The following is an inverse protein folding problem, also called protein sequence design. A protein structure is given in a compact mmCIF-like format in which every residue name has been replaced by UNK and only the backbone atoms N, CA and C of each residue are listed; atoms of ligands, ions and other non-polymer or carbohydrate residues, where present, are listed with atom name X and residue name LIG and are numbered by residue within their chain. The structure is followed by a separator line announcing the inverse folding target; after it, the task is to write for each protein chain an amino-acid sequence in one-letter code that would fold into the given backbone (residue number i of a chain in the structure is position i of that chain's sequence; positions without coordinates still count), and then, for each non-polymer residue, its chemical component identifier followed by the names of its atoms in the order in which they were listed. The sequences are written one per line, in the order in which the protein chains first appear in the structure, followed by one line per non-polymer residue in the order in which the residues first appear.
data_IF_850335015151
#
_entry.id   IF_850335015151
#
_cell.length_a   1.000
_cell.length_b   1.000
_cell.length_c   1.000
_cell.angle_alpha   90.00
_cell.angle_beta   90.00
_cell.angle_gamma   90.00
#
_symmetry.space_group_name_H-M   'P 1'
#
loop_
_entity.id
_entity.type
_entity.pdbx_description
1 polymer ?
#
# COMPACT_ATOMS: atom_id res chain seq x y z
N UNK A 1 -13.40 28.84 -56.65
CA UNK A 1 -13.73 26.93 -56.17
C UNK A 1 -14.77 27.05 -56.24
N UNK A 2 -15.61 25.83 -56.11
CA UNK A 2 -16.83 25.65 -56.59
C UNK A 2 -16.92 23.95 -55.71
N UNK A 3 -16.68 23.94 -54.73
CA UNK A 3 -16.57 22.75 -53.71
C UNK A 3 -17.65 22.68 -52.93
N UNK A 4 -18.48 22.37 -52.55
CA UNK A 4 -19.64 22.25 -51.90
C UNK A 4 -18.92 22.11 -50.43
N UNK A 5 -19.53 22.83 -49.67
CA UNK A 5 -19.30 22.51 -48.04
C UNK A 5 -19.12 20.83 -47.49
N UNK A 6 -17.98 20.84 -46.94
CA UNK A 6 -18.24 19.68 -46.32
C UNK A 6 -17.67 19.74 -44.93
N UNK A 7 -18.51 18.77 -44.30
CA UNK A 7 -18.52 19.18 -42.70
C UNK A 7 -18.14 18.31 -41.77
N UNK A 8 -17.32 18.33 -40.89
CA UNK A 8 -16.74 17.71 -40.23
C UNK A 8 -17.65 17.31 -38.97
N UNK A 9 -18.03 16.63 -38.01
CA UNK A 9 -18.26 16.38 -37.07
C UNK A 9 -17.14 16.04 -35.87
N UNK A 10 -16.78 16.81 -34.89
CA UNK A 10 -16.09 16.34 -33.88
C UNK A 10 -16.88 16.17 -32.18
N UNK A 11 -16.34 14.61 -32.18
CA UNK A 11 -17.63 14.79 -30.73
C UNK A 11 -16.04 13.88 -30.09
N UNK A 12 -16.49 13.74 -28.57
CA UNK A 12 -15.82 12.62 -27.80
C UNK A 12 -16.08 10.94 -28.65
N UNK A 13 -15.57 10.62 -27.64
CA UNK A 13 -15.24 8.84 -27.65
C UNK A 13 -16.07 9.01 -26.38
N UNK A 14 -16.61 7.30 -26.17
CA UNK A 14 -16.56 6.39 -24.99
C UNK A 14 -15.27 5.21 -24.99
N UNK A 15 -14.44 6.11 -23.62
CA UNK A 15 -13.51 5.24 -22.76
C UNK A 15 -13.67 3.78 -22.21
N UNK A 16 -12.24 3.30 -22.25
CA UNK A 16 -13.26 1.38 -21.97
C UNK A 16 -11.57 1.60 -20.93
N UNK A 17 -11.70 0.82 -19.24
CA UNK A 17 -10.96 0.55 -19.17
C UNK A 17 -11.16 -1.09 -18.05
N UNK A 18 -9.70 -1.40 -18.69
CA UNK A 18 -9.40 -3.10 -18.44
C UNK A 18 -8.38 -2.72 -17.45
N UNK A 19 -8.51 -3.67 -16.47
CA UNK A 19 -7.46 -4.77 -16.02
C UNK A 19 -7.23 -6.11 -16.26
N UNK A 20 -6.00 -5.98 -17.19
CA UNK A 20 -5.27 -6.89 -17.50
C UNK A 20 -4.96 -8.60 -17.25
N UNK A 21 -5.82 -9.32 -17.09
CA UNK A 21 -5.62 -10.37 -15.73
C UNK A 21 -4.50 -11.34 -16.90
N UNK A 22 -4.41 -11.38 -17.92
CA UNK A 22 -3.28 -11.91 -19.10
C UNK A 22 -1.97 -11.68 -18.41
N UNK A 23 -1.80 -10.58 -17.80
CA UNK A 23 -0.18 -9.42 -17.44
C UNK A 23 0.30 -10.71 -16.03
N UNK A 24 -0.78 -11.10 -15.43
CA UNK A 24 -0.61 -11.66 -14.22
C UNK A 24 -1.12 -13.33 -13.89
N UNK A 25 -1.20 -13.72 -14.99
CA UNK A 25 -1.70 -15.20 -15.24
C UNK A 25 -3.08 -15.82 -15.14
N UNK A 26 -3.41 -16.54 -13.92
CA UNK A 26 -4.84 -17.11 -13.52
C UNK A 26 -5.19 -16.57 -12.69
N UNK A 27 -4.54 -15.51 -11.90
CA UNK A 27 -5.01 -15.31 -10.55
C UNK A 27 -4.09 -14.22 -10.28
N UNK A 28 -4.31 -13.20 -9.82
CA UNK A 28 -3.96 -11.65 -9.07
C UNK A 28 -3.18 -11.67 -7.80
N UNK A 29 -2.09 -12.05 -7.68
CA UNK A 29 -1.62 -12.18 -6.08
C UNK A 29 -0.73 -11.00 -5.41
N UNK A 30 -0.58 -11.31 -4.32
CA UNK A 30 0.39 -10.72 -3.73
C UNK A 30 1.92 -10.04 -4.18
N UNK A 31 1.98 -9.14 -4.31
CA UNK A 31 3.19 -8.46 -5.13
C UNK A 31 3.42 -8.70 -6.74
N UNK A 32 2.27 -9.16 -6.94
CA UNK A 32 2.19 -9.56 -8.65
C UNK A 32 1.49 -7.95 -9.14
N UNK A 33 2.03 -7.15 -10.29
CA UNK A 33 2.00 -6.06 -11.26
C UNK A 33 1.04 -6.41 -12.07
N UNK A 34 -0.30 -5.86 -11.58
CA UNK A 34 -1.33 -5.84 -13.11
C UNK A 34 -1.42 -4.86 -13.94
N UNK A 35 -1.24 -5.05 -15.03
CA UNK A 35 -1.09 -4.03 -16.12
C UNK A 35 -2.78 -3.29 -16.21
N UNK A 36 -2.69 -1.94 -16.02
CA UNK A 36 -3.81 -1.31 -16.57
C UNK A 36 -4.30 -0.57 -17.60
N UNK A 37 -5.13 -0.46 -18.32
CA UNK A 37 -5.53 -0.37 -20.14
C UNK A 37 -6.57 0.33 -20.16
N UNK A 38 -5.81 2.18 -20.07
CA UNK A 38 -7.05 2.87 -20.98
C UNK A 38 -7.18 3.25 -22.16
N UNK A 39 -8.56 3.03 -23.02
CA UNK A 39 -8.39 3.47 -24.22
C UNK A 39 -9.33 4.31 -24.37
N UNK A 40 -8.50 6.11 -24.36
CA UNK A 40 -9.68 6.93 -24.74
C UNK A 40 -8.94 7.78 -25.71
N UNK A 41 -9.44 7.94 -26.72
CA UNK A 41 -9.20 9.06 -28.23
C UNK A 41 -8.82 10.48 -28.09
N UNK A 42 -10.17 10.78 -26.30
CA UNK A 42 -10.31 11.94 -26.09
C UNK A 42 -8.94 12.79 -25.72
N UNK A 43 -7.78 11.71 -25.46
CA UNK A 43 -6.86 12.45 -24.63
C UNK A 43 -5.52 12.12 -25.47
N UNK A 44 -5.62 11.31 -26.33
CA UNK A 44 -4.74 11.91 -27.44
C UNK A 44 -4.78 13.46 -27.90
N UNK A 45 -3.96 14.28 -27.14
CA UNK A 45 -4.15 15.26 -27.53
C UNK A 45 -2.42 15.92 -29.09
N UNK A 46 -1.63 14.95 -29.41
CA UNK A 46 -0.87 15.37 -29.73
C UNK A 46 -0.42 14.22 -31.00
N UNK A 47 -0.64 13.82 -32.07
CA UNK A 47 -0.40 13.10 -32.64
C UNK A 47 0.68 12.63 -33.59
N UNK A 48 1.89 13.08 -32.91
CA UNK A 48 3.48 12.96 -33.00
C UNK A 48 4.50 12.84 -31.92
N UNK A 49 3.37 12.52 -30.73
CA UNK A 49 3.99 12.36 -29.45
C UNK A 49 3.22 11.81 -28.31
N UNK A 50 3.74 10.71 -28.10
CA UNK A 50 3.03 10.17 -27.02
C UNK A 50 2.80 11.08 -25.73
N UNK A 51 1.68 11.02 -25.04
CA UNK A 51 0.94 11.43 -23.90
C UNK A 51 1.20 10.61 -22.64
N UNK A 52 1.44 11.71 -21.40
CA UNK A 52 1.61 11.47 -19.91
C UNK A 52 0.52 12.01 -19.52
N UNK A 53 -0.31 10.66 -18.92
CA UNK A 53 -1.28 11.11 -18.14
C UNK A 53 -1.42 11.50 -16.87
N UNK A 54 -0.95 12.03 -16.29
CA UNK A 54 -0.03 12.85 -14.97
C UNK A 54 -1.11 13.61 -13.72
N UNK A 55 -1.46 13.51 -12.68
CA UNK A 55 -1.85 14.30 -12.04
C UNK A 55 -1.63 15.95 -11.68
N UNK A 56 -0.24 15.85 -11.92
CA UNK A 56 0.45 17.02 -12.12
C UNK A 56 0.29 17.49 -13.49
N UNK A 57 -0.43 17.03 -14.10
CA UNK A 57 -0.31 18.21 -15.48
C UNK A 57 -1.52 18.17 -15.95
N UNK A 58 -2.39 17.99 -15.07
CA UNK A 58 -3.71 18.29 -14.33
C UNK A 58 -4.93 17.49 -15.56
N UNK A 59 -4.23 15.94 -15.49
CA UNK A 59 -5.07 14.93 -16.51
C UNK A 59 -5.99 14.03 -15.01
N UNK A 60 -7.20 14.12 -15.43
CA UNK A 60 -8.03 12.54 -14.78
C UNK A 60 -7.42 11.35 -14.84
N UNK A 61 -6.84 10.77 -13.91
CA UNK A 61 -6.45 9.36 -14.30
C UNK A 61 -7.25 8.60 -13.41
N UNK A 62 -7.20 7.17 -13.87
CA UNK A 62 -7.53 6.18 -13.31
C UNK A 62 -7.46 6.19 -11.54
N UNK A 63 -8.47 5.63 -10.96
CA UNK A 63 -7.81 5.55 -9.43
C UNK A 63 -8.62 4.44 -9.01
N UNK A 64 -8.06 3.87 -7.77
CA UNK A 64 -8.40 2.47 -6.84
C UNK A 64 -8.82 3.43 -5.40
N UNK A 65 -9.55 2.93 -5.40
CA UNK A 65 -10.06 2.74 -3.57
C UNK A 65 -10.20 1.81 -3.00
N UNK A 66 -9.40 1.96 -1.30
CA UNK A 66 -9.39 0.76 -0.39
C UNK A 66 -10.15 1.56 0.05
N UNK A 67 -11.00 0.34 1.30
CA UNK A 67 -12.12 0.97 2.29
C UNK A 67 -12.61 2.48 2.07
N UNK A 68 -12.97 2.98 2.99
CA UNK A 68 -13.29 4.41 3.07
C UNK A 68 -12.89 5.68 3.05
N UNK A 69 -12.00 6.07 2.07
CA UNK A 69 -10.83 7.25 2.49
C UNK A 69 -12.04 8.19 2.01
N UNK A 70 -11.04 9.57 3.63
CA UNK A 70 -11.49 10.82 3.33
C UNK A 70 -10.52 11.76 2.21
N UNK A 71 -11.33 12.81 1.47
CA UNK A 71 -10.62 13.44 0.55
C UNK A 71 -11.83 14.80 0.39
N UNK A 72 -10.62 16.10 -0.15
CA UNK A 72 -11.48 16.98 -0.38
C UNK A 72 -12.74 17.06 -0.92
N UNK A 73 -13.01 15.95 -1.97
CA UNK A 73 -14.55 16.13 -2.65
C UNK A 73 -15.73 15.96 -1.49
N UNK A 74 -15.60 15.35 -0.31
CA UNK A 74 -16.39 14.96 0.75
C UNK A 74 -16.57 16.21 1.07
N UNK A 75 -15.63 16.91 1.31
CA UNK A 75 -16.20 18.29 2.47
C UNK A 75 -15.84 19.72 0.87
N UNK A 76 -16.12 20.99 1.14
CA UNK A 76 -16.79 22.21 0.46
C UNK A 76 -14.73 22.80 0.57
N UNK A 77 -14.31 22.17 -0.47
CA UNK A 77 -12.55 23.09 -0.35
C UNK A 77 -12.84 24.25 -0.52
N UNK A 78 -12.64 25.70 0.19
CA UNK A 78 -12.64 26.66 0.19
C UNK A 78 -10.86 27.06 0.64
N UNK A 79 -10.70 28.03 -0.54
CA UNK A 79 -9.10 28.38 -0.05
C UNK A 79 -9.67 29.71 0.46
N UNK A 80 -9.04 29.96 1.46
CA UNK A 80 -8.75 31.67 2.27
C UNK A 80 -8.03 32.08 2.20
N UNK A 81 -7.81 33.24 2.18
CA UNK A 81 -6.03 34.07 2.01
C UNK A 81 -5.94 35.18 1.25
N UNK A 82 -4.37 35.08 0.86
CA UNK A 82 -4.01 36.14 -0.17
C UNK A 82 -4.26 35.52 -1.20
N UNK A 83 -4.45 34.54 -0.96
CA UNK A 83 -4.56 33.98 -3.01
C UNK A 83 -5.95 33.74 -3.15
N UNK A 84 -6.50 34.65 -4.41
CA UNK A 84 -7.52 34.84 -5.13
C UNK A 84 -8.10 33.12 -5.15
N UNK A 85 -9.16 33.13 -4.68
CA UNK A 85 -10.52 32.29 -4.74
C UNK A 85 -9.97 30.90 -5.75
N UNK A 86 -9.86 29.87 -5.29
CA UNK A 86 -9.94 28.56 -6.03
C UNK A 86 -11.61 28.07 -6.05
N UNK A 87 -11.59 27.85 -7.52
CA UNK A 87 -12.86 26.95 -8.01
C UNK A 87 -12.39 25.39 -7.75
N UNK A 88 -13.53 24.91 -6.95
CA UNK A 88 -13.25 23.66 -6.85
C UNK A 88 -14.34 22.99 -8.01
N UNK A 89 -13.79 22.12 -9.05
CA UNK A 89 -14.54 21.42 -9.84
C UNK A 89 -14.60 20.18 -9.02
N UNK A 90 -15.72 20.11 -8.79
CA UNK A 90 -16.18 18.60 -8.40
C UNK A 90 -16.19 17.90 -9.39
N UNK A 91 -14.99 16.75 -9.28
CA UNK A 91 -14.86 15.53 -9.74
C UNK A 91 -15.16 14.22 -9.10
N UNK A 92 -15.31 13.73 -10.07
CA UNK A 92 -15.77 12.28 -9.04
C UNK A 92 -15.43 11.96 -8.20
N UNK A 93 -15.87 10.71 -6.95
CA UNK A 93 -15.76 10.34 -6.19
C UNK A 93 -14.07 9.50 -6.24
N UNK A 94 -13.92 9.23 -7.70
CA UNK A 94 -12.28 9.06 -7.90
C UNK A 94 -11.39 9.48 -8.58
N UNK A 95 -11.25 10.87 -9.10
CA UNK A 95 -10.74 11.46 -9.48
C UNK A 95 -10.90 12.84 -8.62
N UNK A 96 -10.28 13.67 -7.89
CA UNK A 96 -10.46 14.49 -6.80
C UNK A 96 -9.43 15.12 -7.07
N UNK A 97 -9.55 16.17 -8.28
CA UNK A 97 -8.64 17.46 -8.38
C UNK A 97 -9.19 18.42 -7.90
N UNK A 98 -8.65 19.46 -7.62
CA UNK A 98 -8.86 20.85 -6.81
C UNK A 98 -8.45 21.75 -8.03
N UNK A 99 -8.43 22.75 -8.81
CA UNK A 99 -7.78 23.79 -9.40
C UNK A 99 -7.49 24.97 -8.68
N UNK A 100 -6.47 26.04 -8.56
CA UNK A 100 -6.12 26.70 -8.07
C UNK A 100 -5.80 28.07 -8.93
N UNK A 101 -6.12 29.06 -8.47
CA UNK A 101 -5.53 30.46 -9.63
C UNK A 101 -4.59 30.85 -9.03
N UNK A 102 -3.25 30.70 -9.25
CA UNK A 102 -1.77 31.40 -8.24
C UNK A 102 -1.76 32.81 -9.28
N UNK A 103 -1.62 34.01 -8.57
CA UNK A 103 -0.84 35.12 -9.49
C UNK A 103 0.59 34.90 -8.40
N UNK A 104 1.58 35.35 -9.97
CA UNK A 104 3.17 35.87 -9.49
C UNK A 104 3.61 36.71 -8.08
N UNK A 105 3.97 36.14 -7.43
CA UNK A 105 4.32 36.70 -5.80
C UNK A 105 3.35 35.82 -4.76
N UNK A 106 2.26 35.29 -5.03
CA UNK A 106 1.71 34.70 -3.52
C UNK A 106 2.70 33.60 -3.37
N UNK A 107 2.81 33.25 -2.37
CA UNK A 107 3.90 32.63 -1.07
C UNK A 107 3.24 31.43 -0.70
N UNK A 108 1.75 31.16 -0.48
CA UNK A 108 1.50 30.72 0.26
C UNK A 108 0.13 30.06 0.03
N UNK A 109 -0.32 29.01 -0.39
CA UNK A 109 -1.46 27.88 -0.70
C UNK A 109 -2.32 27.88 0.60
N UNK A 110 -3.45 27.82 0.93
CA UNK A 110 -4.30 27.43 2.29
C UNK A 110 -5.29 26.82 1.63
N UNK A 111 -5.70 25.84 1.88
CA UNK A 111 -6.59 24.57 1.45
C UNK A 111 -7.58 24.24 2.72
N UNK A 112 -8.94 24.96 3.14
CA UNK A 112 -9.81 24.22 4.09
C UNK A 112 -10.89 22.86 3.72
N UNK A 113 -9.66 22.49 4.10
CA UNK A 113 -10.43 20.91 3.62
C UNK A 113 -12.42 20.53 4.17
N UNK A 114 -12.38 21.09 5.14
CA UNK A 114 -14.11 20.82 5.13
C UNK A 114 -13.79 19.71 6.02
N UNK A 115 -12.97 18.82 6.52
CA UNK A 115 -12.79 17.74 7.25
C UNK A 115 -12.76 18.61 8.59
N UNK A 116 -13.44 17.94 9.59
CA UNK A 116 -13.10 18.55 11.61
C UNK A 116 -11.95 17.60 11.49
N UNK A 117 -11.23 17.80 12.60
CA UNK A 117 -10.44 17.25 13.68
C UNK A 117 -11.04 16.13 14.14
N UNK A 118 -12.42 15.96 14.51
CA UNK A 118 -12.63 15.08 15.04
C UNK A 118 -13.30 13.87 14.02
N UNK A 119 -13.99 14.28 12.84
CA UNK A 119 -13.43 13.31 11.59
C UNK A 119 -12.58 12.76 11.01
N UNK A 120 -11.35 13.21 11.30
CA UNK A 120 -10.15 13.04 11.15
C UNK A 120 -9.79 12.11 12.18
N UNK A 121 -10.07 12.12 13.72
CA UNK A 121 -9.74 11.39 14.37
C UNK A 121 -10.67 9.88 14.81
N UNK A 122 -12.09 10.33 13.72
CA UNK A 122 -12.58 9.01 13.49
C UNK A 122 -12.18 8.39 12.38
N UNK A 123 -11.14 8.66 11.63
CA UNK A 123 -10.38 7.85 10.62
C UNK A 123 -9.43 7.38 11.03
N UNK A 124 -8.49 7.81 12.10
CA UNK A 124 -7.49 7.56 12.87
C UNK A 124 -7.75 6.04 13.73
N UNK A 125 -7.19 5.06 13.54
CA UNK A 125 -6.74 4.31 14.51
C UNK A 125 -5.04 4.15 15.43
N UNK A 126 -4.26 3.78 14.55
CA UNK A 126 -3.13 3.77 14.73
C UNK A 126 -2.08 4.81 13.68
N UNK A 127 -2.34 4.47 12.64
CA UNK A 127 -1.14 5.22 11.77
C UNK A 127 -2.11 6.00 11.02
N UNK A 128 -1.96 7.18 10.62
CA UNK A 128 -2.65 8.32 9.27
C UNK A 128 -1.69 8.92 8.94
N UNK A 129 -2.08 8.46 7.60
CA UNK A 129 -1.35 9.27 6.18
C UNK A 129 -1.74 10.46 5.18
N UNK A 130 -1.22 11.39 5.04
CA UNK A 130 -1.72 12.58 4.08
C UNK A 130 -1.64 12.46 2.84
N UNK A 131 -1.70 12.18 1.43
CA UNK A 131 -1.02 12.77 0.32
C UNK A 131 -1.62 14.17 -0.07
N UNK A 132 -0.68 15.19 -0.67
CA UNK A 132 -1.07 15.85 -1.01
C UNK A 132 -0.04 16.23 -2.51
N UNK A 133 -1.04 16.46 -3.46
CA UNK A 133 -0.01 16.59 -5.06
C UNK A 133 -0.26 17.59 -4.78
N UNK A 134 0.74 18.48 -5.07
CA UNK A 134 1.02 20.35 -5.40
C UNK A 134 2.30 20.34 -6.44
N UNK A 135 2.41 19.54 -6.98
CA UNK A 135 3.66 19.25 -8.09
C UNK A 135 3.48 20.41 -9.48
N UNK A 136 2.15 20.53 -9.66
CA UNK A 136 1.94 21.59 -10.47
C UNK A 136 2.05 23.09 -10.23
N UNK A 137 2.33 23.86 -8.90
CA UNK A 137 2.63 24.35 -8.14
C UNK A 137 3.78 24.88 -8.37
N UNK A 138 4.99 24.33 -9.58
CA UNK A 138 6.14 24.51 -9.47
C UNK A 138 6.56 24.19 -7.63
N UNK A 139 7.71 25.32 -7.44
CA UNK A 139 8.77 24.70 -6.47
C UNK A 139 7.93 24.90 -5.14
N UNK A 140 7.79 23.88 -4.28
CA UNK A 140 7.10 24.11 -3.01
C UNK A 140 8.37 23.95 -1.95
N UNK A 141 7.99 25.09 -0.67
CA UNK A 141 9.27 24.89 0.40
C UNK A 141 8.34 23.92 1.42
N UNK A 142 7.72 23.68 1.53
CA UNK A 142 6.97 23.01 2.26
C UNK A 142 5.14 23.06 2.78
N UNK A 143 4.93 21.58 3.17
CA UNK A 143 3.13 21.57 3.43
C UNK A 143 3.28 21.46 4.59
N UNK A 144 2.22 22.08 5.39
CA UNK A 144 1.74 21.85 6.95
C UNK A 144 0.41 21.71 7.23
N UNK A 145 -0.12 20.96 8.01
CA UNK A 145 -1.50 20.73 8.40
C UNK A 145 -1.61 21.03 9.65
N UNK A 146 -2.76 21.84 9.72
CA UNK A 146 -3.75 22.00 11.22
C UNK A 146 -4.89 21.86 11.29
N UNK A 147 -5.41 22.62 12.58
CA UNK A 147 -6.85 23.07 12.67
C UNK A 147 -6.81 24.37 12.38
N UNK A 148 -7.85 24.85 11.66
CA UNK A 148 -8.07 25.92 11.77
C UNK A 148 -8.37 27.01 13.07
N UNK A 149 -8.34 26.85 14.00
CA UNK A 149 -8.04 27.51 15.56
C UNK A 149 -6.71 27.52 16.23
N UNK A 150 -5.74 27.02 15.31
CA UNK A 150 -3.90 26.65 14.96
C UNK A 150 -3.59 27.80 14.08
N UNK A 151 -4.22 28.03 12.91
CA UNK A 151 -3.83 28.80 11.96
C UNK A 151 -4.39 30.22 12.28
N UNK A 152 -3.15 31.26 12.59
CA UNK A 152 -3.27 32.75 12.63
C UNK A 152 -2.62 33.45 11.20
N UNK A 153 -3.78 34.58 10.64
CA UNK A 153 -3.22 34.77 9.02
C UNK A 153 -1.89 35.31 9.45
N UNK A 154 -1.30 34.63 8.24
CA UNK A 154 0.35 35.49 8.34
C UNK A 154 1.50 34.45 8.91
N UNK A 155 1.10 33.94 9.52
CA UNK A 155 1.95 33.25 11.04
C UNK A 155 1.58 31.42 9.98
N UNK A 156 2.48 30.49 9.74
CA UNK A 156 2.47 28.96 9.88
C UNK A 156 1.84 28.71 10.85
N UNK A 157 0.90 27.49 10.30
CA UNK A 157 0.56 26.40 11.58
C UNK A 157 1.10 26.22 12.82
N UNK A 158 1.40 27.57 13.85
CA UNK A 158 2.05 27.34 14.86
C UNK A 158 1.35 27.23 16.56
N UNK A 159 1.67 26.32 17.09
CA UNK A 159 1.92 26.49 18.64
C UNK A 159 0.61 26.28 19.19
N UNK A 160 -0.13 24.97 19.57
CA UNK A 160 -0.43 23.89 19.68
C UNK A 160 -0.48 22.59 19.44
N UNK A 161 0.72 21.67 19.28
CA UNK A 161 1.47 20.38 19.03
C UNK A 161 0.24 19.66 18.09
N UNK A 162 -0.21 19.75 17.54
CA UNK A 162 -1.19 19.51 15.62
C UNK A 162 -0.38 19.71 14.65
N UNK A 163 1.19 20.37 14.69
CA UNK A 163 1.86 20.86 13.43
C UNK A 163 2.32 19.51 12.83
N UNK A 164 1.84 19.17 11.68
CA UNK A 164 2.41 18.13 10.73
C UNK A 164 3.21 19.01 9.62
N UNK A 165 4.63 18.78 9.88
CA UNK A 165 5.53 19.25 8.42
C UNK A 165 5.68 18.37 8.08
N UNK A 166 5.16 18.28 6.81
CA UNK A 166 5.44 17.08 5.42
C UNK A 166 6.53 17.47 4.74
N UNK A 167 7.44 16.53 5.18
CA UNK A 167 8.97 16.22 4.41
C UNK A 167 8.54 15.79 2.36
N UNK A 168 9.33 16.94 1.75
CA UNK A 168 9.28 16.83 0.39
C UNK A 168 9.97 15.38 -0.19
N UNK A 169 8.86 14.74 -0.58
CA UNK A 169 9.21 14.12 -1.83
C UNK A 169 10.21 14.48 -3.00
N UNK A 170 10.80 13.85 -4.13
CA UNK A 170 11.40 14.66 -5.05
C UNK A 170 10.62 15.20 -5.92
N UNK A 171 9.38 14.74 -6.13
CA UNK A 171 8.15 14.98 -7.04
C UNK A 171 7.24 15.74 -6.98
N UNK A 172 7.35 16.31 -5.70
CA UNK A 172 6.29 17.77 -5.43
C UNK A 172 5.05 16.88 -4.77
N UNK A 173 4.79 16.19 -4.83
CA UNK A 173 3.97 14.88 -3.84
C UNK A 173 4.48 14.76 -2.34
N UNK A 174 3.76 15.19 -1.38
CA UNK A 174 4.01 15.33 -0.01
C UNK A 174 3.03 13.78 0.25
N UNK A 175 3.50 12.83 1.41
CA UNK A 175 3.07 11.93 2.27
C UNK A 175 3.57 11.77 3.44
N UNK A 176 3.01 12.10 4.80
CA UNK A 176 3.70 11.61 6.00
C UNK A 176 3.06 11.16 6.72
N UNK A 177 2.79 10.48 7.59
CA UNK A 177 2.28 9.85 8.56
C UNK A 177 1.77 11.09 9.61
N UNK A 178 0.17 10.76 9.80
CA UNK A 178 -0.20 11.93 10.87
C UNK A 178 0.01 11.00 12.08
N UNK A 179 1.07 11.59 12.94
CA UNK A 179 0.51 11.17 14.43
C UNK A 179 0.11 12.55 14.69
N UNK A 180 -1.72 12.11 14.61
CA UNK A 180 -2.25 13.11 15.02
C UNK A 180 -2.70 12.48 16.85
N UNK A 181 -1.98 13.37 17.32
CA UNK A 181 -2.43 13.71 18.87
C UNK A 181 -3.63 14.02 18.71
N UNK A 182 -4.67 13.30 18.89
CA UNK A 182 -6.12 13.58 18.66
C UNK A 182 -6.49 15.08 19.50
N UNK A 183 -6.62 16.32 18.73
CA UNK A 183 -7.04 17.41 18.90
C UNK A 183 -8.74 17.04 18.55
N UNK A 184 -9.65 16.33 19.01
CA UNK A 184 -10.76 16.26 18.83
C UNK A 184 -12.05 17.38 18.99
N UNK A 185 -11.37 18.48 18.25
CA UNK A 185 -12.44 19.53 17.92
C UNK A 185 -13.14 19.23 17.01
N UNK A 186 -14.31 18.68 17.04
CA UNK A 186 -15.50 18.75 16.49
C UNK A 186 -16.27 19.82 15.78
N UNK A 187 -15.32 21.18 15.67
CA UNK A 187 -16.04 22.32 15.32
C UNK A 187 -14.97 22.96 14.47
N UNK A 188 -13.59 22.59 14.35
CA UNK A 188 -12.54 23.16 13.44
C UNK A 188 -12.36 22.63 12.47
N UNK A 189 -12.20 22.99 11.28
CA UNK A 189 -11.62 22.32 9.87
C UNK A 189 -9.99 22.17 10.00
N UNK A 190 -10.13 21.06 9.13
CA UNK A 190 -8.27 20.89 8.77
C UNK A 190 -8.26 21.83 7.21
N UNK A 191 -6.62 22.65 7.75
CA UNK A 191 -5.92 23.31 6.83
C UNK A 191 -4.65 22.60 6.27
N UNK A 192 -5.07 22.58 5.00
CA UNK A 192 -3.35 22.37 4.10
C UNK A 192 -2.61 23.58 4.40
N UNK A 193 -1.72 23.48 4.74
CA UNK A 193 -1.15 25.09 4.09
C UNK A 193 0.32 24.97 3.31
N UNK A 194 0.09 25.27 1.96
CA UNK A 194 1.36 24.87 0.95
C UNK A 194 2.36 26.28 1.00
N UNK A 195 3.38 26.56 1.12
CA UNK A 195 4.44 27.31 1.05
C UNK A 195 5.16 27.39 -0.25
N UNK A 196 5.08 28.25 -1.38
CA UNK A 196 5.74 28.16 -2.42
C UNK A 196 6.79 28.87 -2.19
N UNK A 197 7.55 27.95 -2.75
CA UNK A 197 9.48 28.81 -2.68
C UNK A 197 9.41 29.75 -4.19
N UNK A 198 8.75 29.67 -5.17
CA UNK A 198 8.82 30.56 -6.11
C UNK A 198 7.44 30.47 -6.90
N UNK A 199 7.08 31.21 -7.16
CA UNK A 199 5.95 31.34 -7.90
C UNK A 199 5.95 32.03 -9.32
N UNK A 200 5.59 31.03 -10.38
CA UNK A 200 5.42 31.88 -11.52
C UNK A 200 3.30 31.75 -11.45
N UNK A 201 2.75 32.87 -12.08
CA UNK A 201 0.93 33.09 -12.16
C UNK A 201 0.72 31.62 -12.80
N UNK A 202 -0.36 30.70 -12.07
CA UNK A 202 -0.62 29.36 -13.30
C UNK A 202 -2.35 29.48 -13.35
N UNK A 203 -3.27 29.53 -13.85
CA UNK A 203 -4.70 29.30 -13.58
C UNK A 203 -4.81 28.18 -13.98
N UNK A 204 -5.91 27.74 -12.86
CA UNK A 204 -6.56 26.49 -13.18
C UNK A 204 -5.17 25.36 -12.56
N UNK A 205 -4.01 25.29 -11.67
CA UNK A 205 -3.35 24.45 -11.36
C UNK A 205 -3.83 23.68 -10.70
N UNK A 206 -3.80 22.21 -10.92
CA UNK A 206 -4.15 21.44 -10.24
C UNK A 206 -3.65 20.73 -9.30
N UNK A 207 -4.68 20.28 -7.84
CA UNK A 207 -4.07 19.30 -7.05
C UNK A 207 -4.80 18.39 -6.25
N UNK A 208 -4.18 17.78 -5.50
CA UNK A 208 -5.18 16.89 -4.58
C UNK A 208 -4.94 16.66 -3.62
N UNK A 209 -5.58 16.52 -2.44
CA UNK A 209 -5.22 16.05 -0.84
C UNK A 209 -6.46 15.27 -0.69
N UNK A 210 -5.57 13.88 -0.41
CA UNK A 210 -6.37 12.93 0.23
C UNK A 210 -5.96 12.36 1.69
N UNK A 211 -6.65 11.84 2.52
CA UNK A 211 -6.09 11.71 3.70
C UNK A 211 -6.26 10.24 3.90
N UNK A 212 -5.45 9.10 4.39
CA UNK A 212 -4.89 7.81 4.50
C UNK A 212 -5.44 7.79 5.68
N UNK A 213 -5.75 6.27 6.05
CA UNK A 213 -5.84 5.93 7.34
C UNK A 213 -5.04 4.46 7.50
N UNK A 214 -4.53 4.36 8.43
CA UNK A 214 -4.10 2.66 8.56
C UNK A 214 -4.39 2.36 9.97
N UNK A 215 -4.56 1.10 10.37
CA UNK A 215 -4.97 0.62 11.19
C UNK A 215 -4.11 -1.07 11.54
N UNK A 216 -4.39 -1.75 12.65
CA UNK A 216 -4.55 -3.43 12.58
C UNK A 216 -5.62 -3.76 11.64
N UNK A 217 -7.08 -3.24 11.20
CA UNK A 217 -8.03 -3.63 10.42
C UNK A 217 -8.77 -2.10 9.61
N UNK A 218 -8.10 -1.84 9.63
CA UNK A 218 -8.17 -0.83 8.67
C UNK A 218 -6.96 0.02 7.81
N UNK A 219 -7.28 0.20 6.25
CA UNK A 219 -6.65 0.75 5.07
C UNK A 219 -7.53 1.32 4.35
N UNK A 220 -7.55 2.71 4.37
CA UNK A 220 -8.53 3.50 3.59
C UNK A 220 -7.49 4.55 2.77
N UNK A 221 -7.41 4.13 1.50
CA UNK A 221 -6.66 4.99 0.75
C UNK A 221 -7.25 5.70 -0.70
N UNK A 222 -6.89 6.51 -1.54
CA UNK A 222 -7.16 6.58 -3.01
C UNK A 222 -5.82 6.43 -3.86
N UNK A 223 -5.54 5.36 -4.50
CA UNK A 223 -4.39 5.56 -5.42
C UNK A 223 -4.72 5.87 -6.71
N UNK A 224 -3.80 6.61 -7.07
CA UNK A 224 -3.82 7.33 -8.67
C UNK A 224 -2.87 6.70 -9.40
N UNK A 225 -3.47 5.80 -10.56
CA UNK A 225 -2.96 5.15 -11.51
C UNK A 225 -2.63 6.21 -12.63
N UNK A 226 -1.14 7.13 -12.61
CA UNK A 226 -0.69 7.54 -13.54
C UNK A 226 -0.56 7.14 -15.26
N UNK A 227 -0.66 7.18 -16.06
CA UNK A 227 -0.71 6.57 -17.33
C UNK A 227 0.05 7.03 -18.53
N UNK A 228 0.76 6.31 -19.08
CA UNK A 228 1.43 6.54 -20.28
C UNK A 228 1.09 6.00 -21.51
N UNK A 229 0.98 7.01 -23.01
CA UNK A 229 0.32 6.31 -23.88
C UNK A 229 1.50 5.41 -24.80
N UNK A 230 0.94 4.31 -25.40
CA UNK A 230 1.78 3.34 -25.55
C UNK A 230 2.19 3.48 -26.79
N UNK A 231 2.13 4.54 -27.50
CA UNK A 231 2.79 5.52 -28.80
C UNK A 231 2.12 6.35 -29.13
N UNK A 232 2.63 7.37 -30.07
CA UNK A 232 2.29 8.01 -31.08
C UNK A 232 0.53 7.80 -31.61
N UNK A 233 0.10 8.84 -30.98
CA UNK A 233 -1.09 8.84 -31.74
C UNK A 233 -1.99 7.28 -31.38
N UNK A 234 -1.83 6.60 -30.51
CA UNK A 234 -2.64 5.27 -30.26
C UNK A 234 -3.82 5.68 -29.04
N UNK A 235 -4.14 6.74 -28.47
CA UNK A 235 -5.14 6.57 -27.64
C UNK A 235 -5.31 5.50 -26.85
N UNK A 236 -3.96 4.73 -26.46
CA UNK A 236 -4.40 3.70 -25.60
C UNK A 236 -3.32 3.73 -24.43
N UNK A 237 -3.47 4.24 -23.08
CA UNK A 237 -2.58 4.79 -22.06
C UNK A 237 -2.25 3.54 -20.96
N UNK A 238 -1.19 3.04 -20.81
CA UNK A 238 -1.23 1.88 -19.99
C UNK A 238 -0.28 2.46 -18.73
N UNK A 239 -0.20 1.23 -17.35
CA UNK A 239 0.40 1.95 -16.39
C UNK A 239 -0.15 0.29 -15.44
N UNK A 240 0.15 0.80 -14.57
CA UNK A 240 0.16 -0.90 -13.36
C UNK A 240 -0.04 -0.79 -11.98
N UNK A 241 -0.67 -1.34 -11.60
CA UNK A 241 -1.10 -1.41 -10.12
C UNK A 241 -0.52 -2.84 -9.22
N UNK A 242 -0.04 -3.10 -8.20
CA UNK A 242 0.85 -4.11 -7.66
C UNK A 242 -0.02 -3.95 -6.13
N UNK A 243 -0.45 -5.00 -5.82
CA UNK A 243 -0.92 -5.38 -4.25
C UNK A 243 -0.14 -5.57 -3.11
N UNK A 244 0.17 -5.18 -1.71
CA UNK A 244 0.90 -6.04 -0.94
C UNK A 244 -0.34 -6.36 0.33
N UNK A 245 -0.45 -7.73 0.81
CA UNK A 245 -1.33 -7.96 1.55
C UNK A 245 -0.72 -7.47 2.69
N UNK A 246 -1.22 -6.87 3.67
CA UNK A 246 -0.89 -6.91 5.51
C UNK A 246 -0.78 -8.33 5.97
N UNK A 247 0.00 -8.28 6.10
CA UNK A 247 0.61 -9.60 6.78
C UNK A 247 1.57 -9.40 8.58
N UNK A 248 2.00 -10.33 9.15
CA UNK A 248 2.44 -10.45 10.60
C UNK A 248 3.91 -9.88 10.50
N UNK A 249 4.54 -9.49 9.50
CA UNK A 249 5.82 -8.80 9.24
C UNK A 249 5.78 -7.40 8.85
N UNK A 250 4.37 -6.93 8.09
CA UNK A 250 4.70 -5.75 7.86
C UNK A 250 3.16 -4.54 7.83
N UNK A 251 2.83 -5.30 8.68
CA UNK A 251 0.96 -4.66 9.17
C UNK A 251 1.42 -3.39 9.70
N UNK A 252 2.66 -3.65 10.83
CA UNK A 252 3.01 -2.88 12.11
C UNK A 252 4.36 -2.17 11.89
N UNK A 253 4.65 -2.02 10.69
CA UNK A 253 5.89 -0.88 10.37
C UNK A 253 5.79 -0.09 9.47
N UNK A 254 6.36 0.78 10.45
CA UNK A 254 6.68 2.39 9.85
C UNK A 254 6.86 2.49 8.16
N UNK A 255 7.94 1.59 8.13
CA UNK A 255 8.12 1.48 6.58
C UNK A 255 7.35 1.24 5.73
N UNK A 256 6.35 0.51 5.79
CA UNK A 256 5.62 -0.16 4.59
C UNK A 256 5.24 0.93 4.25
N UNK A 257 4.27 2.11 5.00
CA UNK A 257 3.27 3.22 5.02
C UNK A 257 4.73 4.18 4.16
N UNK A 258 5.45 4.59 5.07
CA UNK A 258 6.21 5.94 4.46
C UNK A 258 7.18 5.64 3.02
N UNK A 259 6.85 3.89 3.44
CA UNK A 259 6.84 3.97 0.89
C UNK A 259 5.80 4.02 0.20
N UNK A 260 4.83 4.30 0.80
CA UNK A 260 3.71 4.27 -0.16
C UNK A 260 3.64 5.70 -1.51
N UNK A 261 3.86 5.52 -2.53
CA UNK A 261 3.61 6.87 -3.04
C UNK A 261 1.95 6.60 -4.11
N UNK A 262 1.06 6.92 -3.66
CA UNK A 262 -0.19 6.80 -4.09
C UNK A 262 -0.41 7.82 -5.56
N UNK A 263 0.43 8.34 -6.34
CA UNK A 263 0.05 8.85 -7.26
C UNK A 263 1.46 8.57 -8.35
N UNK A 264 1.22 7.93 -8.92
CA UNK A 264 2.11 6.92 -10.13
C UNK A 264 2.06 6.24 -11.30
N UNK A 265 2.87 5.63 -11.97
CA UNK A 265 2.39 5.25 -12.94
C UNK A 265 2.44 3.26 -12.92
N UNK A 266 3.18 3.51 -11.81
CA UNK A 266 3.20 1.84 -11.18
C UNK A 266 2.80 1.74 -9.64
N UNK A 267 1.78 1.89 -9.15
CA UNK A 267 0.48 2.12 -8.68
C UNK A 267 1.24 0.68 -7.22
N UNK A 268 1.99 0.97 -5.82
CA UNK A 268 1.95 0.01 -5.01
C UNK A 268 1.00 0.03 -3.88
N UNK A 269 -0.20 -0.60 -3.59
CA UNK A 269 -1.19 -0.78 -2.65
C UNK A 269 -0.82 -1.70 -1.38
N UNK A 270 -1.34 -0.90 -0.09
CA UNK A 270 -1.45 -2.07 0.91
C UNK A 270 -3.40 -2.59 1.05
N UNK A 271 -3.67 -3.97 0.71
CA UNK A 271 -4.63 -3.85 0.88
C UNK A 271 -5.18 -4.00 2.08
N UNK A 272 -6.43 -4.07 2.73
CA UNK A 272 -7.19 -4.15 4.00
C UNK A 272 -6.79 -5.38 4.34
N UNK A 273 -7.29 -5.54 5.79
CA UNK A 273 -7.33 -6.73 6.54
C UNK A 273 -8.04 -7.60 6.44
N UNK A 274 -9.48 -7.25 6.21
CA UNK A 274 -9.95 -7.74 5.70
C UNK A 274 -10.85 -8.74 4.91
N UNK A 275 -9.78 -8.73 3.68
CA UNK A 275 -9.87 -9.37 2.55
C UNK A 275 -10.31 -10.61 2.44
N UNK A 276 -10.69 -11.57 1.61
CA UNK A 276 -10.91 -12.52 2.04
C UNK A 276 -10.30 -13.17 0.72
N UNK A 277 -10.95 -14.39 0.18
CA UNK A 277 -10.48 -15.53 -1.45
C UNK A 277 -11.78 -14.68 -1.91
N UNK A 278 -12.87 -13.92 -2.46
CA UNK A 278 -13.56 -13.68 -2.66
C UNK A 278 -13.50 -12.13 -3.23
N UNK A 279 -12.38 -11.45 -2.54
CA UNK A 279 -12.65 -10.15 -3.06
C UNK A 279 -11.90 -9.48 -4.00
N UNK A 280 -12.02 -8.23 -4.55
CA UNK A 280 -11.97 -7.72 -5.89
C UNK A 280 -10.98 -6.89 -5.35
N UNK A 281 -10.03 -6.10 -6.28
CA UNK A 281 -9.63 -4.84 -6.42
C UNK A 281 -10.20 -3.95 -7.42
N UNK A 282 -10.81 -2.80 -7.62
CA UNK A 282 -11.52 -2.15 -8.59
C UNK A 282 -10.86 -0.71 -8.83
N UNK A 283 -10.45 -0.47 -10.32
CA UNK A 283 -10.04 0.50 -10.74
C UNK A 283 -11.32 1.22 -11.51
N UNK A 284 -11.34 2.50 -11.05
CA UNK A 284 -12.53 3.54 -11.77
C UNK A 284 -11.89 5.01 -12.46
N UNK A 285 -12.41 5.44 -13.91
CA UNK A 285 -12.26 6.40 -14.46
C UNK A 285 -13.41 6.87 -14.96
N UNK A 286 -13.20 8.56 -15.13
CA UNK A 286 -14.54 9.54 -15.28
C UNK A 286 -14.27 9.98 -16.42
N UNK A 287 -15.19 9.04 -17.36
CA UNK A 287 -14.57 9.48 -18.93
C UNK A 287 -15.88 10.71 -19.37
N UNK A 288 -15.23 11.43 -19.98
CA UNK A 288 -16.62 12.36 -20.85
C UNK A 288 -16.87 11.46 -21.92
N UNK A 289 -17.49 10.70 -22.06
CA UNK A 289 -18.50 10.16 -22.96
C UNK A 289 -19.06 10.92 -24.68
N UNK A 290 -19.42 10.53 -25.80
CA UNK A 290 -19.54 10.89 -26.99
C UNK A 290 -20.83 11.62 -26.61
N UNK A 291 -21.50 11.29 -25.93
CA UNK A 291 -22.96 12.26 -25.81
C UNK A 291 -22.64 13.94 -24.95
N UNK A 292 -21.67 13.92 -24.38
CA UNK A 292 -20.92 15.05 -23.70
C UNK A 292 -21.71 14.88 -22.32
N UNK A 293 -21.79 13.24 -21.60
CA UNK A 293 -21.93 13.58 -20.46
C UNK A 293 -20.66 12.76 -19.56
N UNK A 294 -20.59 12.98 -18.43
CA UNK A 294 -19.00 12.02 -17.39
C UNK A 294 -19.83 11.32 -17.13
N UNK A 295 -19.47 10.07 -17.50
CA UNK A 295 -19.49 8.96 -17.30
C UNK A 295 -18.45 8.04 -16.29
N UNK A 296 -18.84 7.68 -15.16
CA UNK A 296 -18.12 6.43 -14.77
C UNK A 296 -17.97 5.51 -15.07
N UNK A 297 -17.01 4.67 -15.74
CA UNK A 297 -16.26 3.19 -15.98
C UNK A 297 -15.37 2.69 -15.11
N UNK A 298 -15.58 1.63 -15.80
CA UNK A 298 -14.65 0.78 -14.70
C UNK A 298 -14.41 -0.82 -15.01
N UNK A 299 -13.36 -1.29 -14.05
CA UNK A 299 -12.96 -2.74 -14.21
C UNK A 299 -12.75 -3.02 -12.59
N UNK A 300 -12.90 -4.11 -12.81
CA UNK A 300 -12.33 -5.22 -11.33
C UNK A 300 -11.80 -6.42 -11.31
N UNK A 301 -10.53 -6.81 -10.92
CA UNK A 301 -10.15 -8.27 -11.08
C UNK A 301 -9.90 -8.84 -9.51
N UNK A 302 -10.33 -10.04 -9.19
CA UNK A 302 -10.08 -10.85 -7.89
C UNK A 302 -8.81 -10.23 -7.15
N UNK A 303 -8.55 -10.05 -6.37
CA UNK A 303 -7.31 -10.22 -4.96
C UNK A 303 -7.39 -10.44 -3.99
N UNK A 304 -7.53 -12.21 -3.99
CA UNK A 304 -7.90 -13.05 -2.97
C UNK A 304 -6.52 -12.77 -1.87
N UNK A 305 -7.04 -13.22 -0.54
CA UNK A 305 -5.94 -13.75 -0.03
C UNK A 305 -5.87 -15.59 0.48
N UNK A 306 -4.70 -15.93 0.64
CA UNK A 306 -4.63 -17.45 0.70
C UNK A 306 -4.42 -18.10 2.17
N UNK A 307 -4.50 -19.74 1.84
CA UNK A 307 -5.20 -19.97 3.04
C UNK A 307 -3.23 -20.47 3.37
N UNK A 308 -2.11 -20.05 4.42
CA UNK A 308 -0.91 -20.50 4.91
C UNK A 308 -0.79 -22.07 4.95
N UNK A 309 0.65 -22.57 4.61
CA UNK A 309 0.61 -23.75 5.39
C UNK A 309 2.29 -24.00 5.93
N UNK A 310 2.37 -24.92 6.72
CA UNK A 310 3.77 -25.46 7.51
C UNK A 310 3.80 -26.51 7.71
N UNK A 311 5.43 -26.81 6.90
CA UNK A 311 5.99 -28.25 7.16
C UNK A 311 7.12 -28.62 7.41
N UNK A 312 7.37 -29.66 7.58
CA UNK A 312 8.73 -30.04 8.06
C UNK A 312 9.04 -31.01 7.17
N UNK A 313 10.38 -31.39 6.75
CA UNK A 313 10.59 -31.91 5.59
C UNK A 313 10.77 -33.71 5.78
N UNK A 314 10.50 -33.99 7.06
CA UNK A 314 11.07 -35.26 7.96
C UNK A 314 9.65 -35.87 9.45
N UNK A 315 9.20 -36.89 9.48
CA UNK A 315 8.37 -37.10 10.71
C UNK A 315 9.26 -37.78 11.62
N UNK A 316 10.69 -37.78 11.41
CA UNK A 316 11.22 -37.70 12.80
C UNK A 316 13.08 -37.18 12.43
N UNK A 317 13.64 -36.89 13.44
CA UNK A 317 15.17 -35.81 13.22
C UNK A 317 15.49 -37.68 14.46
N UNK A 318 16.95 -36.99 14.06
CA UNK A 318 18.09 -37.29 15.12
C UNK A 318 18.99 -36.16 15.06
N UNK A 319 19.20 -36.29 16.46
CA UNK A 319 20.65 -35.11 17.01
C UNK A 319 21.69 -34.50 15.85
N UNK A 320 21.73 -33.21 15.86
CA UNK A 320 22.44 -32.73 14.35
C UNK A 320 22.04 -32.90 12.88
N UNK A 321 20.75 -33.55 12.88
CA UNK A 321 19.53 -33.74 11.55
C UNK A 321 19.81 -32.70 11.13
N UNK A 322 19.66 -31.52 9.85
CA UNK A 322 18.71 -30.32 9.41
C UNK A 322 17.56 -30.79 9.13
N UNK A 323 16.98 -29.81 10.25
CA UNK A 323 15.31 -29.42 10.21
C UNK A 323 15.27 -28.88 8.59
N UNK A 324 14.18 -29.30 7.72
CA UNK A 324 14.11 -27.52 6.80
C UNK A 324 12.64 -27.76 7.07
N UNK A 325 12.21 -26.40 7.17
CA UNK A 325 10.90 -25.65 7.56
C UNK A 325 10.32 -25.27 6.32
N UNK A 326 9.51 -25.58 5.90
CA UNK A 326 8.97 -24.87 4.54
C UNK A 326 7.32 -24.56 4.96
N UNK A 327 7.26 -22.67 4.63
CA UNK A 327 5.92 -22.21 4.96
C UNK A 327 5.50 -22.07 3.53
N UNK A 328 4.19 -21.98 3.00
CA UNK A 328 4.22 -22.13 1.96
C UNK A 328 2.55 -21.03 1.90
N UNK A 329 2.84 -19.70 1.72
CA UNK A 329 1.97 -18.76 2.01
C UNK A 329 2.13 -17.76 0.58
N UNK A 330 1.11 -17.32 -0.31
CA UNK A 330 1.40 -16.67 -1.29
C UNK A 330 0.81 -15.10 -1.14
N UNK A 331 0.71 -14.81 0.43
CA UNK A 331 0.18 -13.48 1.18
C UNK A 331 1.80 -12.96 1.37
N UNK A 332 2.54 -13.62 1.77
CA UNK A 332 4.40 -13.53 2.50
C UNK A 332 4.72 -12.90 0.60
N UNK A 333 4.39 -12.87 -0.23
CA UNK A 333 5.11 -12.87 -1.22
C UNK A 333 4.85 -11.36 -1.42
N UNK A 334 6.07 -10.24 -1.47
CA UNK A 334 5.95 -8.89 -1.82
C UNK A 334 6.12 -8.27 -2.97
N UNK A 335 7.18 -9.05 -3.30
CA UNK A 335 7.65 -8.35 -5.17
C UNK A 335 7.82 -9.90 -6.18
N UNK A 336 7.19 -9.82 -6.76
CA UNK A 336 6.80 -10.80 -7.64
C UNK A 336 8.26 -10.84 -9.12
N UNK A 337 9.59 -9.79 -8.98
CA UNK A 337 10.22 -10.11 -9.63
C UNK A 337 11.92 -10.45 -9.00
N UNK A 338 11.49 -10.33 -7.33
CA UNK A 338 12.42 -10.43 -6.70
C UNK A 338 12.60 -11.33 -5.70
N UNK A 339 13.18 -12.21 -5.34
CA UNK A 339 13.25 -13.63 -4.43
C UNK A 339 13.15 -12.73 -2.92
N UNK A 340 11.71 -12.85 -2.30
CA UNK A 340 11.67 -12.55 -1.25
C UNK A 340 12.36 -13.08 0.17
N UNK A 341 13.16 -12.32 1.57
CA UNK A 341 13.80 -12.98 2.18
C UNK A 341 13.37 -12.17 3.40
N UNK A 342 12.92 -13.21 4.42
CA UNK A 342 12.82 -12.99 5.84
C UNK A 342 13.56 -12.90 6.53
N UNK A 343 14.27 -12.20 7.40
CA UNK A 343 15.72 -12.63 8.02
C UNK A 343 15.42 -12.28 9.62
N UNK A 344 15.94 -13.48 10.61
CA UNK A 344 15.71 -13.41 11.87
C UNK A 344 15.85 -12.52 12.91
N UNK A 345 17.07 -11.11 11.97
CA UNK A 345 17.23 -10.01 12.61
C UNK A 345 16.45 -8.46 12.77
N UNK A 346 15.73 -9.24 11.09
CA UNK A 346 14.42 -7.51 10.93
C UNK A 346 13.84 -7.59 11.53
N UNK A 347 12.71 -8.90 12.34
CA UNK A 347 12.21 -9.24 12.91
C UNK A 347 12.26 -8.16 14.13
N UNK A 348 13.00 -8.26 15.04
CA UNK A 348 14.03 -7.55 15.89
C UNK A 348 13.79 -5.89 16.52
N UNK A 349 13.03 -4.86 15.35
CA UNK A 349 12.56 -3.44 15.17
C UNK A 349 11.50 -3.67 16.05
N UNK A 350 10.56 -4.65 15.38
CA UNK A 350 9.17 -4.38 16.24
C UNK A 350 8.68 -4.02 17.85
N UNK A 351 9.53 -3.28 18.06
CA UNK A 351 9.40 -3.10 19.47
C UNK A 351 7.78 -2.64 20.14
N UNK A 352 7.01 -3.55 20.49
CA UNK A 352 6.15 -3.11 20.99
C UNK A 352 5.24 -4.40 20.92
N UNK A 353 4.93 -5.02 19.96
CA UNK A 353 3.78 -6.30 19.90
C UNK A 353 4.52 -7.50 19.65
N UNK A 354 3.81 -8.32 20.66
CA UNK A 354 4.13 -9.69 21.01
C UNK A 354 3.33 -10.72 19.31
N UNK A 355 2.34 -10.15 18.61
CA UNK A 355 1.88 -10.52 17.99
C UNK A 355 2.40 -10.52 16.14
N UNK A 356 3.59 -9.84 15.93
CA UNK A 356 3.74 -9.68 14.06
C UNK A 356 4.61 -10.81 14.38
N UNK A 357 5.10 -11.69 14.86
CA UNK A 357 6.20 -12.13 15.17
C UNK A 357 6.38 -13.65 14.94
N UNK A 358 4.96 -14.11 15.00
CA UNK A 358 4.67 -16.04 14.73
C UNK A 358 4.84 -16.44 13.20
N UNK A 359 5.55 -15.99 12.79
CA UNK A 359 6.28 -16.76 11.41
C UNK A 359 7.14 -18.09 11.89
N UNK A 360 7.01 -19.19 11.60
CA UNK A 360 7.59 -20.61 12.29
C UNK A 360 8.35 -20.22 13.28
N UNK A 361 7.59 -20.35 14.70
CA UNK A 361 7.05 -20.84 15.58
C UNK A 361 7.73 -22.07 15.55
N UNK A 362 8.92 -22.33 16.74
CA UNK A 362 9.56 -23.91 17.02
C UNK A 362 9.28 -24.48 18.34
N UNK A 363 8.49 -25.32 18.38
CA UNK A 363 8.45 -25.84 19.97
C UNK A 363 9.30 -27.15 19.88
N UNK A 364 10.17 -27.30 21.00
CA UNK A 364 10.85 -28.69 21.64
C UNK A 364 10.02 -29.06 22.77
N UNK A 365 8.86 -29.71 23.24
CA UNK A 365 8.42 -30.64 24.17
C UNK A 365 7.14 -29.52 24.37
N UNK A 366 7.26 -29.25 25.40
CA UNK A 366 6.33 -28.08 25.95
C UNK A 366 7.05 -26.74 25.79
N UNK A 367 8.24 -25.94 25.12
CA UNK A 367 8.83 -25.23 25.16
C UNK A 367 8.93 -24.05 23.58
N UNK A 368 8.29 -22.98 23.36
CA UNK A 368 8.16 -22.69 21.88
C UNK A 368 9.54 -21.48 22.15
N UNK A 369 9.91 -21.36 21.12
CA UNK A 369 10.75 -19.84 20.42
C UNK A 369 9.76 -19.53 19.05
N UNK A 370 9.32 -18.07 19.50
CA UNK A 370 8.33 -17.37 19.03
C UNK A 370 9.17 -16.53 17.52
N UNK A 371 8.24 -16.74 16.58
CA UNK A 371 9.34 -16.36 15.10
C UNK A 371 10.19 -16.61 15.00
N UNK A 372 10.88 -15.81 13.92
CA UNK A 372 12.11 -15.77 13.02
C UNK A 372 13.50 -15.16 14.06
N UNK A 373 12.84 -14.55 14.91
CA UNK A 373 13.76 -13.99 15.91
C UNK A 373 14.66 -14.94 16.48
N UNK A 374 13.64 -15.64 17.97
CA UNK A 374 13.85 -16.49 18.68
C UNK A 374 14.24 -17.77 18.16
N UNK A 375 13.63 -18.45 17.01
CA UNK A 375 14.37 -19.54 16.42
C UNK A 375 15.78 -19.12 15.48
N UNK A 376 15.77 -18.13 15.51
CA UNK A 376 17.28 -17.51 14.41
C UNK A 376 17.59 -18.41 13.10
N UNK A 377 16.48 -18.59 12.94
CA UNK A 377 16.74 -19.04 10.81
C UNK A 377 16.09 -18.21 10.07
N UNK A 378 16.60 -17.90 8.71
CA UNK A 378 15.86 -17.37 8.29
C UNK A 378 15.31 -18.00 7.05
N UNK A 379 13.93 -17.01 6.63
CA UNK A 379 13.23 -17.62 5.47
C UNK A 379 13.38 -17.34 3.93
N UNK A 380 13.88 -18.11 2.90
CA UNK A 380 14.12 -17.68 1.91
C UNK A 380 12.81 -18.26 0.82
N UNK A 381 12.45 -17.17 -0.09
CA UNK A 381 11.74 -17.57 -0.97
C UNK A 381 12.14 -19.11 -1.97
N UNK A 382 11.62 -19.66 -2.52
CA UNK A 382 12.41 -20.92 -3.09
C UNK A 382 12.43 -20.49 -4.83
N UNK A 383 11.69 -19.75 -5.32
CA UNK A 383 11.61 -18.69 -6.46
C UNK A 383 10.72 -17.43 -6.47
N UNK A 384 11.03 -16.60 -7.66
CA UNK A 384 10.31 -15.31 -7.36
C UNK A 384 8.99 -15.92 -7.60
N UNK A 385 8.13 -14.85 -7.16
CA UNK A 385 6.44 -15.55 -6.99
C UNK A 385 5.86 -16.27 -6.75
N UNK A 386 7.18 -17.34 -6.11
CA UNK A 386 6.19 -18.97 -5.26
C UNK A 386 5.78 -18.98 -4.20
N UNK A 387 5.34 -18.00 -3.43
CA UNK A 387 5.25 -18.15 -2.21
C UNK A 387 5.32 -18.62 -1.21
N UNK A 388 6.64 -19.64 -1.80
CA UNK A 388 7.34 -20.98 -1.11
C UNK A 388 8.23 -20.37 -0.14
N UNK A 389 8.64 -20.45 0.75
CA UNK A 389 9.50 -19.97 2.03
C UNK A 389 9.62 -20.94 2.56
N UNK A 390 11.92 -20.91 2.76
CA UNK A 390 12.01 -22.80 3.40
C UNK A 390 13.50 -22.04 3.85
N UNK A 391 13.67 -22.33 5.41
CA UNK A 391 14.19 -22.07 5.94
C UNK A 391 14.67 -23.25 6.39
N UNK A 392 16.06 -23.41 7.59
CA UNK A 392 16.57 -24.64 8.23
C UNK A 392 17.59 -24.28 9.69
N UNK A 393 17.75 -25.61 10.13
CA UNK A 393 18.48 -25.75 11.08
C UNK A 393 18.56 -26.78 11.52
N UNK A 394 19.58 -26.62 13.09
CA UNK A 394 19.88 -28.16 13.47
C UNK A 394 19.39 -28.63 14.64
N UNK A 395 18.57 -29.53 14.54
CA UNK A 395 18.28 -30.15 15.50
C UNK A 395 19.43 -30.55 16.78
N UNK A 396 19.17 -29.49 17.83
CA UNK A 396 20.53 -29.54 19.33
C UNK A 396 20.84 -30.81 19.95
N UNK A 397 21.74 -30.95 20.46
CA UNK A 397 21.79 -32.00 21.65
C UNK A 397 20.83 -31.87 22.64
N UNK A 398 20.44 -30.49 23.35
CA UNK A 398 20.24 -30.31 24.15
C UNK A 398 19.27 -28.94 24.12
N UNK A 399 18.58 -28.21 24.98
CA UNK A 399 18.01 -27.17 24.70
C UNK A 399 17.73 -26.56 26.22
N UNK A 400 17.27 -25.44 26.48
CA UNK A 400 16.94 -24.96 27.82
C UNK A 400 14.97 -25.41 27.79
N UNK A 401 14.38 -26.54 29.12
CA UNK A 401 13.62 -26.21 29.26
C UNK A 401 12.40 -25.56 30.27
N UNK A 402 13.54 -24.40 30.37
CA UNK A 402 13.14 -23.40 31.97
C UNK A 402 13.14 -24.20 33.13
N UNK A 403 13.44 -25.58 32.78
CA UNK A 403 14.04 -25.93 34.69
C UNK A 403 15.47 -26.56 34.62
N UNK A 404 16.06 -26.83 33.23
CA UNK A 404 17.25 -27.19 33.11
C UNK A 404 17.50 -26.96 31.52
N UNK A 405 19.01 -26.11 31.66
CA UNK A 405 19.53 -25.35 30.74
C UNK A 405 19.95 -26.49 29.53
N UNK A 406 20.29 -27.69 30.09
CA UNK A 406 20.74 -28.76 29.15
C UNK A 406 20.26 -30.27 28.76
N UNK A 407 18.64 -29.59 28.84
CA UNK A 407 17.82 -30.60 28.79
C UNK A 407 17.60 -31.62 27.68
N UNK A 408 17.77 -32.76 27.67
CA UNK A 408 18.30 -33.69 26.34
C UNK A 408 16.95 -33.56 25.69
N UNK A 409 17.21 -32.92 23.95
CA UNK A 409 16.43 -32.86 22.92
C UNK A 409 16.00 -34.33 22.30
N UNK A 410 16.80 -35.27 22.60
CA UNK A 410 16.48 -37.16 22.33
C UNK A 410 15.16 -37.26 23.16
N UNK A 411 14.18 -37.79 22.09
CA UNK A 411 12.73 -38.40 22.82
C UNK A 411 11.53 -37.10 22.98
N UNK A 412 11.81 -36.20 22.49
CA UNK A 412 11.12 -34.52 22.24
C UNK A 412 10.44 -34.84 21.21
N UNK A 413 9.21 -34.18 21.47
CA UNK A 413 8.62 -34.11 19.90
C UNK A 413 9.33 -32.49 19.41
N UNK A 414 9.22 -32.28 17.98
CA UNK A 414 9.37 -30.58 17.52
C UNK A 414 8.43 -30.60 16.59
N UNK A 415 7.91 -29.32 16.95
CA UNK A 415 6.38 -28.81 15.96
C UNK A 415 7.13 -27.27 15.39
N UNK A 416 6.84 -27.02 14.16
CA UNK A 416 6.61 -25.83 13.72
C UNK A 416 4.97 -25.17 13.71
N UNK A 417 5.10 -23.83 14.10
CA UNK A 417 3.93 -23.07 14.12
C UNK A 417 3.80 -21.80 12.93
N UNK A 418 2.70 -21.81 12.19
CA UNK A 418 3.00 -20.67 11.32
C UNK A 418 1.47 -19.89 12.13
N UNK A 419 1.59 -18.81 12.22
CA UNK A 419 0.46 -18.03 12.18
C UNK A 419 0.07 -17.76 10.82
N UNK A 420 -1.07 -17.84 9.64
CA UNK A 420 -1.49 -17.33 9.00
C UNK A 420 -2.43 -16.28 9.53
N UNK A 421 -1.73 -14.88 8.92
CA UNK A 421 -2.65 -13.75 9.41
C UNK A 421 -3.42 -13.34 8.90
N UNK A 422 -4.19 -13.96 7.67
CA UNK A 422 -5.62 -13.97 7.00
C UNK A 422 -5.21 -15.17 5.99
N UNK A 423 -6.00 -16.36 6.39
CA UNK A 423 -6.17 -17.13 5.81
C UNK A 423 -7.55 -16.70 4.13
N UNK A 424 -7.99 -17.89 3.69
CA UNK A 424 -8.67 -17.79 2.38
C UNK A 424 -10.26 -17.30 2.77
N UNK A 425 -10.34 -16.97 3.96
CA UNK A 425 -11.62 -16.56 4.66
C UNK A 425 -11.63 -15.75 5.08
N UNK A 426 -10.70 -14.95 5.68
CA UNK A 426 -10.08 -13.61 5.72
C UNK A 426 -9.73 -13.90 7.60
N UNK A 427 -9.59 -14.52 7.80
CA UNK A 427 -9.26 -15.33 9.39
C UNK A 427 -7.98 -15.58 10.21
N UNK A 428 -7.59 -15.28 11.09
CA UNK A 428 -5.89 -15.45 11.37
C UNK A 428 -5.80 -16.74 12.21
N UNK A 429 -5.43 -17.31 11.46
CA UNK A 429 -5.19 -19.02 11.60
C UNK A 429 -3.99 -19.91 12.30
N UNK A 430 -3.62 -20.67 12.73
CA UNK A 430 -2.53 -21.11 13.06
C UNK A 430 -2.62 -22.49 12.66
N UNK A 431 -1.52 -22.47 11.72
CA UNK A 431 -1.05 -23.98 10.89
C UNK A 431 0.24 -24.59 11.27
N UNK A 432 0.49 -26.17 11.43
CA UNK A 432 1.68 -26.47 11.23
C UNK A 432 1.90 -27.98 11.59
N UNK A 433 3.13 -28.63 11.72
CA UNK A 433 3.48 -29.84 11.48
C UNK A 433 4.64 -30.08 12.40
N UNK A 434 4.66 -31.65 12.64
CA UNK A 434 5.04 -32.01 13.83
C UNK A 434 6.24 -33.55 13.28
N UNK A 435 7.35 -33.16 14.11
CA UNK A 435 8.20 -34.61 14.01
C UNK A 435 8.56 -34.59 15.67
N UNK A 436 9.13 -36.37 15.63
CA UNK A 436 9.85 -36.86 16.09
C UNK A 436 11.14 -36.99 16.76
N UNK A 437 11.98 -36.54 17.60
CA UNK A 437 13.39 -36.84 17.90
C UNK A 437 13.52 -37.88 18.32
N UNK A 438 14.22 -38.75 17.88
CA UNK A 438 14.89 -40.14 17.92
C UNK A 438 15.98 -40.37 18.25
N UNK A 439 16.88 -41.20 19.10
CA UNK A 439 17.79 -42.19 19.04
C UNK A 439 18.08 -43.21 18.45
N UNK A 440 19.16 -43.37 17.70
CA UNK A 440 19.37 -44.98 17.26
C UNK A 440 19.56 -45.79 18.01
N UNK A 441 19.03 -47.15 18.31
CA UNK A 441 19.44 -48.08 18.67
C UNK A 441 20.66 -48.87 18.12
N UNK A 442 21.54 -48.63 19.25
CA UNK A 442 22.77 -49.40 18.81
C UNK A 442 22.69 -51.25 18.94
N UNK A 443 23.13 -52.20 18.31
CA UNK A 443 23.44 -53.28 18.53
C UNK A 443 25.13 -53.89 18.31
N UNK A 444 25.54 -54.65 19.45
CA UNK A 444 26.97 -55.33 19.45
C UNK A 444 26.29 -56.37 19.28
N UNK A 445 27.07 -57.34 18.03
CA UNK A 445 27.10 -58.88 18.25
C UNK A 445 28.69 -59.29 18.24
N UNK A 446 28.72 -60.35 18.77
CA UNK A 446 30.25 -60.86 18.83
C UNK A 446 30.12 -61.72 17.82
N UNK A 447 31.13 -61.69 17.09
CA UNK A 447 31.72 -62.76 15.99
C UNK A 447 31.89 -64.35 16.82
N UNK A 448 31.49 -65.21 16.11
CA UNK A 448 32.41 -66.34 17.04
C UNK A 448 33.23 -66.93 15.67
N UNK A 449 34.53 -66.95 15.62
CA UNK A 449 35.20 -67.54 14.84
C UNK A 449 35.14 -68.93 15.53
#
# INVERSE_FOLDING_TARGET
YNDSAQSFVVAHSFATIDMDASSVGNEWNSGEEMTIVLNDQDLNLNTFQDEDLTVAGGTLVPSIQIGSPVSLDTGVAQLTGAITAVNTATVSLFSKIANADITAGDTTLIIDTGITGADLADISATYDSVSVNVASFGTIASVEICEVGSWVDGNTCTANGTELLLTTTTTGIFHDELAVAATDSATEDIIVEVILAATAAQTDAPFHVDFFSFSDSVNNAIYRVELEETGDNTGSFEGSAEYVMLNQINFDQDATFDGINPTQDDVDMIVHLDMTDEDSIRVNYLDLGADGVNTQIADQEAAPTHSGSADLDMDSYKIADTVVVTIDDQDLNTDSELIDVYLANAARDLVGDAVGLHIADITFDDITWTGLFETGFNLVETGIDSGIFTGSFQVPETFNDGVDATAPATGTDIEVNYNDFRDASGNTIEVGDGASIRANTGSVSFDRT
#
